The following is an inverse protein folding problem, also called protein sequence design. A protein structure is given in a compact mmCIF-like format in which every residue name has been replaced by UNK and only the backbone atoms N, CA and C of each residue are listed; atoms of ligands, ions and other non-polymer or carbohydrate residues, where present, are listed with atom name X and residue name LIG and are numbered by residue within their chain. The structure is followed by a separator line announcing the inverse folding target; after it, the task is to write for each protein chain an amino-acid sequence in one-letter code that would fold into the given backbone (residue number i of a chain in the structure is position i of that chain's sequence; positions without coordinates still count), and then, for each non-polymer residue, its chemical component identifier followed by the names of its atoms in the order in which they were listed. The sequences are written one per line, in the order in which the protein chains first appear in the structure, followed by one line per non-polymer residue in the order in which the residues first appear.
data_IF_466960641687
#
_entry.id   IF_466960641687
#
_cell.length_a   1.000
_cell.length_b   1.000
_cell.length_c   1.000
_cell.angle_alpha   90.00
_cell.angle_beta   90.00
_cell.angle_gamma   90.00
#
_symmetry.space_group_name_H-M   'P 1'
#
loop_
_entity.id
_entity.type
_entity.pdbx_description
1 polymer ?
#
# COMPACT_ATOMS: atom_id res chain seq x y z
N UNK A 1 5.13 -23.53 -17.74
CA UNK A 1 4.62 -21.49 -17.21
C UNK A 1 5.99 -21.33 -17.26
N UNK A 2 5.61 -19.95 -17.55
CA UNK A 2 7.07 -19.62 -17.60
C UNK A 2 6.95 -19.13 -16.12
N UNK A 3 8.60 -19.48 -15.48
CA UNK A 3 9.20 -18.63 -14.25
C UNK A 3 8.64 -17.66 -14.02
N UNK A 4 7.27 -17.06 -12.80
CA UNK A 4 7.58 -15.52 -12.47
C UNK A 4 9.10 -15.32 -12.39
N UNK A 5 9.42 -14.13 -13.28
CA UNK A 5 10.90 -13.56 -13.14
C UNK A 5 10.82 -12.41 -11.47
N UNK A 6 11.00 -13.79 -10.47
CA UNK A 6 11.61 -12.94 -9.66
C UNK A 6 12.96 -12.05 -9.27
N UNK A 7 12.80 -11.05 -9.38
CA UNK A 7 13.48 -10.01 -9.41
C UNK A 7 13.84 -9.45 -8.25
N UNK A 8 15.56 -9.25 -8.08
CA UNK A 8 16.11 -8.20 -7.27
C UNK A 8 16.45 -9.18 -5.80
N UNK A 9 16.62 -8.06 -4.85
CA UNK A 9 16.73 -8.63 -3.17
C UNK A 9 15.63 -9.10 -2.49
N UNK A 10 14.41 -8.61 -3.07
CA UNK A 10 12.97 -9.16 -2.68
C UNK A 10 12.73 -10.04 -3.33
N UNK A 11 13.15 -10.51 -4.40
CA UNK A 11 12.69 -11.85 -5.56
C UNK A 11 13.80 -13.00 -4.71
N UNK A 12 14.86 -12.74 -4.52
CA UNK A 12 15.55 -13.79 -3.76
C UNK A 12 15.31 -14.25 -2.53
N UNK A 13 14.90 -13.50 -1.73
CA UNK A 13 14.18 -13.17 -0.50
C UNK A 13 13.06 -14.54 -0.75
N UNK A 14 12.03 -14.08 -1.40
CA UNK A 14 10.99 -15.02 -2.16
C UNK A 14 11.43 -16.28 -2.43
N UNK A 15 12.21 -16.63 -3.56
CA UNK A 15 13.06 -17.82 -4.00
C UNK A 15 13.16 -18.24 -2.54
N UNK A 16 13.84 -18.06 -1.68
CA UNK A 16 14.59 -18.93 -0.15
C UNK A 16 13.49 -19.41 0.32
N UNK A 17 12.32 -18.42 0.73
CA UNK A 17 11.24 -18.82 1.25
C UNK A 17 10.03 -20.06 0.64
N UNK A 18 10.00 -20.12 -0.68
CA UNK A 18 9.09 -20.74 -1.72
C UNK A 18 8.66 -21.78 -1.42
N UNK A 19 10.19 -22.86 -1.28
CA UNK A 19 9.72 -24.36 -0.97
C UNK A 19 8.73 -24.60 0.75
N UNK A 20 9.34 -23.61 1.59
CA UNK A 20 8.26 -23.99 2.86
C UNK A 20 6.89 -23.03 2.49
N UNK A 21 6.85 -22.62 1.09
CA UNK A 21 5.13 -21.84 1.48
C UNK A 21 3.78 -22.92 1.02
N UNK A 22 2.97 -22.80 1.05
CA UNK A 22 1.60 -23.50 0.81
C UNK A 22 1.10 -22.46 -0.27
N UNK A 23 2.09 -21.39 -1.19
CA UNK A 23 1.49 -20.53 -1.57
C UNK A 23 2.00 -19.97 -2.81
N UNK A 24 1.05 -19.57 -3.88
CA UNK A 24 2.41 -18.61 -5.32
C UNK A 24 2.98 -17.79 -4.59
N UNK A 25 4.86 -17.91 -4.77
CA UNK A 25 5.33 -17.00 -4.95
C UNK A 25 5.42 -15.82 -5.35
N UNK A 26 4.80 -15.68 -6.37
CA UNK A 26 4.41 -14.80 -7.40
C UNK A 26 3.92 -13.61 -6.11
N UNK A 27 2.39 -14.00 -5.25
CA UNK A 27 1.94 -13.49 -4.72
C UNK A 27 2.52 -12.89 -3.71
N UNK A 28 3.60 -13.83 -2.88
CA UNK A 28 4.62 -13.08 -1.86
C UNK A 28 5.10 -11.63 -2.46
N UNK A 29 5.98 -11.79 -3.34
CA UNK A 29 6.84 -11.65 -4.14
C UNK A 29 5.80 -9.76 -4.73
N UNK A 30 4.71 -9.64 -5.20
CA UNK A 30 3.86 -8.78 -5.14
C UNK A 30 3.00 -7.82 -4.23
N UNK A 31 3.12 -8.77 -2.99
CA UNK A 31 2.73 -8.11 -1.99
C UNK A 31 3.87 -7.85 -0.90
N UNK A 32 4.90 -8.12 -0.94
CA UNK A 32 5.93 -7.31 -0.45
C UNK A 32 6.57 -6.37 -1.69
N UNK A 33 6.58 -6.14 -2.67
CA UNK A 33 6.66 -5.10 -3.59
C UNK A 33 5.86 -4.02 -3.03
N UNK A 34 4.70 -4.07 -2.99
CA UNK A 34 3.57 -3.36 -2.27
C UNK A 34 4.09 -2.50 -1.64
N UNK A 35 4.15 -3.33 -0.35
CA UNK A 35 4.51 -2.75 0.91
C UNK A 35 6.11 -2.49 0.77
N UNK A 36 6.76 -2.61 0.30
CA UNK A 36 8.17 -1.76 -0.23
C UNK A 36 7.99 -0.27 -0.62
N UNK A 37 6.92 -0.58 -1.40
CA UNK A 37 6.67 0.99 -2.22
C UNK A 37 6.12 2.12 -1.62
N UNK A 38 5.32 1.00 -0.45
CA UNK A 38 4.91 2.33 0.26
C UNK A 38 5.62 3.17 1.28
N UNK A 39 6.94 2.10 2.30
CA UNK A 39 7.34 2.47 2.91
C UNK A 39 8.96 3.56 2.23
N UNK A 40 8.95 3.55 0.80
CA UNK A 40 9.87 4.49 0.18
C UNK A 40 9.50 5.24 -0.26
N UNK A 41 7.71 5.50 -0.35
CA UNK A 41 7.01 6.47 -0.50
C UNK A 41 7.98 8.42 -0.38
N UNK A 42 7.43 9.23 -1.23
CA UNK A 42 8.37 10.42 -0.97
C UNK A 42 9.69 10.62 -0.75
N UNK A 43 10.41 9.57 -0.78
CA UNK A 43 11.85 9.43 -0.82
C UNK A 43 12.18 9.42 -2.65
N UNK A 44 11.47 8.20 -3.07
CA UNK A 44 12.43 7.87 -4.50
C UNK A 44 11.23 8.54 -4.86
N UNK A 45 11.31 9.54 -6.19
CA UNK A 45 10.76 9.66 -7.68
C UNK A 45 11.40 8.89 -8.58
N UNK A 46 10.08 8.93 -9.75
CA UNK A 46 10.54 9.03 -11.18
C UNK A 46 9.79 10.26 -12.00
N UNK A 47 10.49 10.39 -12.90
CA UNK A 47 10.37 11.39 -13.28
C UNK A 47 9.84 10.77 -15.16
N UNK A 48 8.55 11.23 -15.15
CA UNK A 48 7.83 11.49 -16.53
C UNK A 48 7.17 12.38 -17.18
N UNK A 49 7.63 13.12 -18.48
CA UNK A 49 7.63 13.92 -19.19
C UNK A 49 7.21 15.17 -18.06
N UNK A 50 8.25 15.43 -17.55
CA UNK A 50 8.82 16.55 -16.49
C UNK A 50 8.07 16.69 -15.33
N UNK A 51 6.78 15.49 -14.78
CA UNK A 51 6.34 15.83 -13.59
C UNK A 51 6.58 14.39 -12.68
N UNK A 52 7.32 14.37 -11.54
CA UNK A 52 8.03 14.01 -10.36
C UNK A 52 6.93 12.43 -9.84
N UNK A 53 6.86 11.66 -9.92
CA UNK A 53 5.63 10.60 -9.45
C UNK A 53 6.07 9.88 -8.58
N UNK A 54 5.49 9.47 -7.37
CA UNK A 54 5.77 8.21 -6.35
C UNK A 54 6.27 6.97 -7.19
N UNK A 55 6.85 6.53 -6.60
CA UNK A 55 7.11 5.00 -6.79
C UNK A 55 6.07 3.97 -6.21
N UNK A 56 4.69 3.92 -6.53
CA UNK A 56 3.43 3.53 -5.74
C UNK A 56 3.42 2.01 -6.79
N UNK A 57 3.03 0.95 -5.76
CA UNK A 57 2.39 -0.21 -6.65
C UNK A 57 1.30 -1.10 -5.67
N UNK A 58 0.27 -0.37 -6.15
CA UNK A 58 -1.00 -0.99 -5.80
C UNK A 58 -1.81 -2.57 -6.23
N UNK A 59 -1.57 -3.85 -5.74
CA UNK A 59 -1.67 -4.90 -6.11
C UNK A 59 -3.06 -5.14 -5.42
N UNK A 60 -3.69 -6.42 -6.36
CA UNK A 60 -5.00 -6.86 -6.18
C UNK A 60 -3.94 -8.54 -6.18
N UNK A 61 -4.27 -8.87 -5.09
CA UNK A 61 -3.97 -10.27 -4.97
C UNK A 61 -5.40 -11.06 -5.87
N UNK A 62 -5.40 -11.84 -6.78
CA UNK A 62 -7.07 -12.74 -7.39
C UNK A 62 -6.97 -13.66 -7.26
N UNK A 63 -7.43 -14.61 -6.28
CA UNK A 63 -7.78 -15.99 -6.37
C UNK A 63 -8.87 -16.96 -5.56
N UNK A 64 -9.35 -18.13 -5.61
CA UNK A 64 -10.37 -18.94 -4.82
C UNK A 64 -10.40 -18.60 -3.90
N UNK A 65 -11.63 -18.53 -3.20
CA UNK A 65 -11.22 -18.60 -1.77
C UNK A 65 -10.44 -19.93 -1.48
N UNK A 66 -9.83 -19.30 -0.42
CA UNK A 66 -9.09 -20.66 0.84
C UNK A 66 -7.43 -20.19 0.05
N UNK A 67 -7.57 -20.00 -1.60
CA UNK A 67 -6.38 -20.28 -2.28
C UNK A 67 -5.08 -19.47 -1.56
N UNK A 68 -4.74 -18.97 -0.27
CA UNK A 68 -3.59 -19.02 -0.22
C UNK A 68 -3.12 -17.77 -0.04
N UNK A 69 -3.97 -16.56 -0.20
CA UNK A 69 -4.12 -14.92 -0.78
C UNK A 69 -3.63 -14.57 0.48
N UNK A 70 -3.90 -14.93 1.99
CA UNK A 70 -3.78 -14.17 3.13
C UNK A 70 -2.36 -14.95 3.73
N UNK A 71 -2.51 -15.84 3.43
CA UNK A 71 -0.86 -16.80 3.19
C UNK A 71 0.10 -16.20 2.91
N UNK A 72 0.29 -15.63 1.59
CA UNK A 72 1.26 -14.82 0.59
C UNK A 72 1.55 -13.33 0.90
N UNK A 73 0.28 -12.52 2.00
CA UNK A 73 0.50 -11.51 2.37
C UNK A 73 1.67 -11.34 3.83
N UNK A 74 1.22 -12.81 4.83
CA UNK A 74 1.97 -12.97 6.49
C UNK A 74 3.23 -13.43 5.07
N UNK A 75 3.28 -14.16 4.79
CA UNK A 75 4.58 -14.42 4.09
C UNK A 75 5.40 -13.10 3.36
N UNK A 76 4.92 -12.02 3.14
CA UNK A 76 5.41 -11.09 2.37
C UNK A 76 5.90 -10.02 3.50
N UNK A 77 5.04 -9.98 4.60
CA UNK A 77 5.58 -9.33 5.68
C UNK A 77 6.56 -10.08 6.46
N UNK A 78 6.63 -11.33 6.65
CA UNK A 78 7.82 -12.07 6.74
C UNK A 78 8.58 -12.04 5.79
N UNK A 79 8.66 -11.54 4.95
CA UNK A 79 10.42 -11.25 4.12
C UNK A 79 10.72 -9.78 4.27
N UNK A 80 9.56 -9.15 5.10
CA UNK A 80 10.26 -7.60 5.02
C UNK A 80 10.77 -7.02 6.18
N UNK A 81 9.65 -7.80 7.57
CA UNK A 81 9.68 -7.30 8.33
C UNK A 81 10.73 -7.22 9.38
N UNK A 82 12.23 -7.63 8.91
CA UNK A 82 13.34 -6.91 9.16
C UNK A 82 13.78 -5.72 9.02
N UNK A 83 13.34 -5.65 7.89
CA UNK A 83 14.07 -4.35 6.99
C UNK A 83 13.14 -3.36 7.27
N UNK A 84 12.11 -3.29 7.41
CA UNK A 84 10.64 -2.58 7.24
C UNK A 84 9.62 -2.86 8.55
N UNK A 85 9.92 -3.43 9.52
CA UNK A 85 8.79 -4.07 10.49
C UNK A 85 8.19 -2.48 11.35
N UNK A 86 9.50 -2.00 11.66
CA UNK A 86 8.61 -0.40 12.54
C UNK A 86 7.42 0.18 11.39
N UNK A 87 7.81 0.55 9.87
CA UNK A 87 6.81 1.25 9.13
C UNK A 87 5.53 0.73 8.82
N UNK A 88 6.23 -1.18 8.66
CA UNK A 88 4.30 -2.16 8.70
C UNK A 88 3.85 -2.29 9.84
N UNK A 89 4.38 -1.95 11.25
CA UNK A 89 3.19 -1.73 12.44
C UNK A 89 2.75 -0.97 12.58
N UNK A 90 3.29 0.46 11.96
CA UNK A 90 2.72 2.09 12.74
C UNK A 90 1.85 2.69 11.17
N UNK A 91 2.18 2.39 10.02
CA UNK A 91 1.67 2.43 9.17
C UNK A 91 0.34 1.99 8.27
N UNK A 92 0.63 0.79 8.66
CA UNK A 92 -0.46 -0.56 8.17
C UNK A 92 -1.70 -0.07 8.15
N UNK A 93 -2.97 0.40 7.64
CA UNK A 93 -4.28 0.29 7.78
C UNK A 93 -5.16 -0.50 7.13
N UNK A 94 -6.69 -0.49 7.62
CA UNK A 94 -7.41 -0.71 6.68
C UNK A 94 -8.61 -0.16 6.80
N UNK A 95 -10.05 -0.49 5.96
CA UNK A 95 -11.00 -0.49 6.10
C UNK A 95 -10.97 1.14 6.13
N UNK A 96 -10.95 1.91 5.31
CA UNK A 96 -10.99 3.13 4.80
C UNK A 96 -12.25 3.16 3.83
N UNK A 97 -13.55 4.27 4.34
CA UNK A 97 -14.80 4.03 3.88
C UNK A 97 -15.21 4.80 3.02
N UNK A 98 -14.31 6.10 2.79
CA UNK A 98 -14.60 6.80 2.18
C UNK A 98 -13.47 8.32 1.63
N UNK A 99 -13.65 9.26 0.87
CA UNK A 99 -12.58 10.16 0.73
C UNK A 99 -12.10 10.88 1.98
N UNK A 100 -12.96 11.58 2.73
CA UNK A 100 -13.03 12.21 3.73
C UNK A 100 -12.48 11.74 5.04
N UNK A 101 -12.35 10.43 5.30
CA UNK A 101 -11.82 9.26 6.12
C UNK A 101 -10.19 8.85 5.77
N UNK A 102 -10.10 8.78 4.30
CA UNK A 102 -8.67 8.80 4.02
C UNK A 102 -8.07 9.88 4.61
N UNK A 103 -8.38 11.56 4.09
CA UNK A 103 -7.84 12.22 4.47
C UNK A 103 -7.72 12.57 5.71
N UNK A 104 -8.48 12.16 6.51
CA UNK A 104 -8.61 12.33 7.79
C UNK A 104 -7.64 11.44 8.46
N UNK A 105 -7.06 10.28 8.07
CA UNK A 105 -6.16 9.27 8.58
C UNK A 105 -4.42 9.51 8.44
N UNK A 106 -4.35 9.92 7.26
CA UNK A 106 -3.07 10.51 6.90
C UNK A 106 -3.13 11.86 7.76
N UNK A 107 -4.01 12.76 7.70
CA UNK A 107 -3.38 14.57 8.48
C UNK A 107 -3.44 13.61 9.68
N UNK A 108 -4.46 12.72 10.75
CA UNK A 108 -3.52 12.34 11.84
C UNK A 108 -2.40 11.41 11.90
N UNK A 109 -1.95 11.02 11.06
CA UNK A 109 -1.10 10.26 10.75
C UNK A 109 0.24 11.44 10.69
N UNK A 110 0.32 12.08 10.02
CA UNK A 110 1.14 13.62 9.89
C UNK A 110 1.58 14.15 11.31
N UNK A 111 0.46 14.57 11.97
CA UNK A 111 0.10 15.17 13.21
C UNK A 111 0.94 14.01 14.10
N UNK A 112 0.76 12.97 14.40
CA UNK A 112 0.88 11.99 15.22
C UNK A 112 2.86 12.02 14.92
N UNK A 113 3.21 11.97 13.89
CA UNK A 113 4.53 12.00 13.21
C UNK A 113 5.36 13.56 13.85
N UNK A 114 4.42 14.61 13.87
CA UNK A 114 5.29 16.06 13.47
C UNK A 114 6.29 16.30 14.39
N UNK A 115 6.69 16.00 15.22
CA UNK A 115 7.18 15.96 16.00
C UNK A 115 8.66 15.52 16.52
N UNK A 116 8.70 14.06 15.34
CA UNK A 116 9.83 12.94 15.86
C UNK A 116 10.92 13.61 14.73
N UNK A 117 11.80 12.91 14.94
CA UNK A 117 13.13 13.50 14.38
C UNK A 117 13.33 13.22 12.77
N UNK A 118 12.20 12.29 12.26
CA UNK A 118 12.53 11.97 10.95
C UNK A 118 11.02 13.35 10.09
N UNK A 119 10.19 14.25 10.87
CA UNK A 119 9.19 14.90 10.65
C UNK A 119 7.84 14.02 10.44
N UNK A 120 6.79 15.09 9.63
CA UNK A 120 5.75 14.83 9.18
C UNK A 120 6.01 13.57 8.41
N UNK A 121 5.26 12.65 8.36
CA UNK A 121 5.06 11.28 7.66
C UNK A 121 3.52 11.31 7.11
N UNK A 122 3.58 10.75 5.94
CA UNK A 122 2.02 10.77 5.45
C UNK A 122 2.30 9.36 4.64
N UNK A 123 2.86 8.75 4.92
CA UNK A 123 3.06 7.04 4.02
C UNK A 123 2.24 6.04 4.39
N UNK A 124 1.41 5.76 3.70
CA UNK A 124 0.58 4.73 4.33
C UNK A 124 0.04 3.20 3.71
N UNK A 125 -0.13 2.23 4.22
CA UNK A 125 0.27 0.77 3.44
C UNK A 125 -1.18 0.57 3.80
N UNK A 126 -2.07 0.72 2.65
CA UNK A 126 -3.88 0.38 3.43
C UNK A 126 -3.72 -1.31 2.41
N UNK A 127 -4.18 -2.19 3.21
CA UNK A 127 -4.46 -3.40 3.09
C UNK A 127 -6.01 -3.57 3.35
N UNK A 128 -6.59 -3.96 2.56
CA UNK A 128 -8.08 -4.63 2.20
C UNK A 128 -7.95 -5.91 2.00
N UNK A 129 -8.92 -7.20 2.50
CA UNK A 129 -8.14 -8.76 2.22
C UNK A 129 -9.68 -8.40 1.60
N UNK A 130 -10.89 -8.00 1.34
CA UNK A 130 -11.76 -8.19 0.53
C UNK A 130 -12.15 -6.80 -0.48
N UNK A 131 -11.84 -7.38 -1.82
CA UNK A 131 -11.51 -5.91 -2.85
C UNK A 131 -13.45 -5.90 -3.25
N UNK A 132 -14.67 -6.63 -2.82
CA UNK A 132 -16.09 -6.23 -3.10
C UNK A 132 -16.62 -5.13 -2.28
N UNK A 133 -15.71 -5.18 -1.50
CA UNK A 133 -16.01 -4.18 0.13
C UNK A 133 -15.82 -2.25 -0.78
N UNK A 134 -14.37 -2.62 -1.34
CA UNK A 134 -13.60 -0.93 -1.46
C UNK A 134 -14.36 -0.81 -2.50
N UNK A 135 -15.01 -1.67 -3.64
CA UNK A 135 -16.00 -1.19 -5.06
C UNK A 135 -17.72 -1.17 -4.28
N UNK A 136 -17.93 -0.99 -3.35
CA UNK A 136 -18.79 -0.71 -2.68
C UNK A 136 -18.74 0.95 -1.89
N UNK A 137 -17.44 0.33 -1.30
CA UNK A 137 -17.19 1.93 -1.42
C UNK A 137 -17.25 2.82 -2.05
N UNK A 138 -16.37 2.87 -2.97
CA UNK A 138 -15.95 3.70 -4.35
C UNK A 138 -17.45 4.17 -5.02
N UNK A 139 -18.02 3.17 -5.27
CA UNK A 139 -19.99 3.56 -5.88
C UNK A 139 -20.59 4.26 -4.70
N UNK A 140 -20.38 4.65 -3.12
CA UNK A 140 -21.32 5.41 -2.38
C UNK A 140 -20.49 6.25 -2.48
N UNK A 141 -19.15 6.90 -2.50
CA UNK A 141 -18.22 8.02 -2.20
C UNK A 141 -17.59 8.62 -3.55
N UNK A 142 -18.20 9.29 -4.33
CA UNK A 142 -17.82 9.45 -5.40
C UNK A 142 -15.92 10.24 -5.36
N UNK A 143 -15.75 10.82 -4.11
CA UNK A 143 -14.60 11.50 -3.77
C UNK A 143 -13.54 10.64 -3.37
N UNK A 144 -13.60 9.55 -3.12
CA UNK A 144 -12.98 8.45 -2.75
C UNK A 144 -12.20 8.09 -3.76
N UNK A 145 -12.51 7.77 -4.89
CA UNK A 145 -11.80 7.27 -6.25
C UNK A 145 -11.08 8.59 -6.67
N UNK A 146 -11.75 9.84 -6.74
CA UNK A 146 -11.13 11.14 -6.96
C UNK A 146 -9.82 11.05 -6.15
N UNK A 147 -9.77 10.99 -5.20
CA UNK A 147 -8.62 11.36 -4.13
C UNK A 147 -7.55 9.72 -4.42
N UNK A 148 -7.99 8.69 -4.42
CA UNK A 148 -7.43 7.60 -4.81
C UNK A 148 -6.11 7.90 -6.01
N UNK A 149 -6.86 8.43 -7.00
CA UNK A 149 -6.14 8.76 -8.54
C UNK A 149 -5.18 10.37 -7.78
N UNK A 150 -5.48 11.06 -6.88
CA UNK A 150 -4.96 12.12 -6.99
C UNK A 150 -3.39 11.34 -6.17
N UNK A 151 -3.45 10.72 -5.17
CA UNK A 151 -2.78 9.32 -4.24
C UNK A 151 -1.73 8.88 -5.16
N UNK A 152 -1.95 8.32 -6.63
CA UNK A 152 -1.42 7.96 -7.14
C UNK A 152 -0.55 8.87 -8.08
N UNK A 153 -0.88 9.93 -7.93
CA UNK A 153 0.04 10.70 -9.07
C UNK A 153 0.48 11.69 -8.00
N UNK A 154 0.49 11.34 -6.57
CA UNK A 154 1.18 12.10 -5.60
C UNK A 154 0.90 13.38 -5.45
N UNK A 155 -0.29 13.75 -5.75
CA UNK A 155 -0.70 15.23 -5.95
C UNK A 155 -1.22 15.18 -3.58
N UNK A 156 -1.25 16.42 -3.69
CA UNK A 156 -1.96 16.70 -2.59
C UNK A 156 -3.19 16.74 -2.62
N UNK A 157 -3.98 15.62 -1.70
CA UNK A 157 -5.59 15.33 -1.35
C UNK A 157 -5.81 16.22 0.56
N UNK A 158 -6.97 16.74 0.20
CA UNK A 158 -7.23 17.44 0.77
C UNK A 158 -8.97 17.29 1.07
N UNK A 159 -9.83 17.68 2.12
CA UNK A 159 -11.21 17.87 2.44
C UNK A 159 -11.65 19.05 1.76
N UNK A 160 -12.09 19.27 0.92
CA UNK A 160 -12.76 20.57 0.53
C UNK A 160 -14.41 20.55 0.56
N UNK A 161 -14.85 20.48 1.79
CA UNK A 161 -16.08 21.15 2.48
C UNK A 161 -16.27 22.81 2.60
N UNK A 162 -17.04 23.48 2.26
CA UNK A 162 -17.22 24.60 2.29
C UNK A 162 -18.12 24.39 3.76
N UNK A 163 -17.56 25.09 4.94
CA UNK A 163 -18.58 25.29 5.83
C UNK A 163 -19.21 26.59 5.08
N UNK A 164 -20.79 25.77 5.11
CA UNK A 164 -22.17 27.15 4.92
C UNK A 164 -22.08 27.42 6.44
N UNK A 165 -21.15 29.13 6.55
CA UNK A 165 -21.69 29.76 7.79
C UNK A 165 -23.09 30.39 7.52
#
# INVERSE_FOLDING_TARGET
MSTPVLYGPIGRAVRRIAPFLETDPLGVYVAALSMWSAAIGGTVKVSSRGNARPVVLWSALVAGTGRGKGTALRAAHHVLDKSLGRFLTTHTTSGITSGASMVNHLWEQQEATAETEHGRDVRALVVEEEWSEVLRRVKRDASFTTKLRAAWDGATIRNTTKEEA
#
